data_IF_603944116911
#
_entry.id   IF_603944116911
#
_cell.length_a   1.000
_cell.length_b   1.000
_cell.length_c   1.000
_cell.angle_alpha   90.00
_cell.angle_beta   90.00
_cell.angle_gamma   90.00
#
_symmetry.space_group_name_H-M   'P 1'
#
loop_
_entity.id
_entity.type
_entity.pdbx_description
1 polymer ?
#
# COMPACT_ATOMS: atom_id res chain seq x y z
N UNK A 1 -11.89 -12.35 3.43
CA UNK A 1 -11.52 -11.94 1.98
C UNK A 1 -10.60 -12.65 1.29
N UNK A 2 -10.33 -12.69 0.36
CA UNK A 2 -9.57 -13.34 -0.57
C UNK A 2 -8.85 -12.50 -1.47
N UNK A 3 -7.56 -12.13 -1.80
CA UNK A 3 -6.68 -11.72 -2.56
C UNK A 3 -5.80 -12.01 -2.88
N UNK A 4 -5.55 -11.71 -4.38
CA UNK A 4 -4.84 -12.40 -5.85
C UNK A 4 -3.41 -12.15 -5.78
N UNK A 5 -2.94 -12.57 -5.47
CA UNK A 5 -1.35 -12.91 -5.43
C UNK A 5 -0.36 -13.37 -6.72
N UNK A 6 0.55 -13.50 -7.19
CA UNK A 6 1.41 -14.27 -8.02
C UNK A 6 1.24 -15.78 -8.10
N UNK A 7 1.43 -15.92 -5.98
CA UNK A 7 1.15 -17.82 -5.90
C UNK A 7 -0.26 -17.85 -5.51
N UNK A 8 -1.43 -17.50 -6.36
CA UNK A 8 -2.96 -17.52 -6.53
C UNK A 8 -3.59 -16.73 -5.49
N UNK A 9 -4.94 -17.38 -4.72
CA UNK A 9 -5.59 -16.54 -4.14
C UNK A 9 -5.18 -16.97 -2.25
N UNK A 10 -5.10 -15.66 -1.68
CA UNK A 10 -4.86 -15.95 -0.51
C UNK A 10 -6.03 -15.43 0.39
N UNK A 11 -6.29 -15.67 2.14
CA UNK A 11 -6.71 -15.25 2.79
C UNK A 11 -6.52 -13.77 3.53
N UNK A 12 -7.35 -13.02 3.54
CA UNK A 12 -7.26 -12.00 3.88
C UNK A 12 -7.92 -11.52 5.10
N UNK A 13 -8.02 -10.10 5.68
CA UNK A 13 -8.55 -9.21 6.54
C UNK A 13 -8.53 -7.88 5.73
N UNK A 14 -9.92 -7.72 5.77
CA UNK A 14 -10.13 -6.05 5.14
C UNK A 14 -9.63 -5.34 6.89
N UNK A 15 -8.77 -4.03 6.63
CA UNK A 15 -8.68 -2.90 7.70
C UNK A 15 -8.69 -1.79 7.07
N UNK A 16 -9.34 -0.62 8.09
CA UNK A 16 -8.96 0.58 7.79
C UNK A 16 -8.08 0.84 8.78
N UNK A 17 -6.87 1.35 8.46
CA UNK A 17 -5.72 2.21 8.90
C UNK A 17 -5.73 3.57 9.22
N UNK A 18 -6.21 4.08 10.40
CA UNK A 18 -6.33 5.71 11.13
C UNK A 18 -4.85 6.38 9.75
N UNK A 19 -3.38 5.93 10.03
CA UNK A 19 -2.35 6.79 9.94
C UNK A 19 -1.50 5.80 9.00
N UNK A 20 -1.27 5.66 7.60
CA UNK A 20 -0.25 5.39 7.08
C UNK A 20 0.95 6.51 6.64
N UNK A 21 2.70 6.32 7.14
CA UNK A 21 3.35 6.87 7.15
C UNK A 21 4.57 6.24 6.52
N UNK A 22 5.12 7.00 5.13
CA UNK A 22 6.36 6.51 4.59
C UNK A 22 7.02 7.83 4.76
N UNK A 23 8.31 7.82 5.09
CA UNK A 23 8.94 8.82 5.66
C UNK A 23 7.93 10.22 5.98
N UNK A 24 8.33 10.91 5.25
CA UNK A 24 7.31 12.65 5.42
C UNK A 24 5.82 12.31 5.01
N UNK A 25 5.32 11.56 4.33
CA UNK A 25 4.00 11.29 3.85
C UNK A 25 3.07 10.60 4.36
N UNK A 26 2.59 11.45 4.87
CA UNK A 26 1.13 11.08 5.56
C UNK A 26 -0.25 10.82 5.44
N UNK A 27 -1.08 9.95 5.47
CA UNK A 27 -2.16 9.75 4.44
C UNK A 27 -2.91 8.87 6.04
N UNK A 28 -3.74 9.41 5.95
CA UNK A 28 -4.95 9.20 7.17
C UNK A 28 -6.01 8.36 6.27
N UNK A 29 -6.74 7.50 7.18
CA UNK A 29 -7.75 6.56 6.74
C UNK A 29 -7.38 5.68 5.42
N UNK A 30 -6.44 4.91 5.63
CA UNK A 30 -6.36 3.91 4.64
C UNK A 30 -6.67 2.70 4.10
N UNK A 31 -7.31 2.62 3.73
CA UNK A 31 -7.88 0.88 3.19
C UNK A 31 -6.67 -0.28 3.12
N UNK A 32 -6.40 -1.26 3.93
CA UNK A 32 -5.36 -2.29 3.84
C UNK A 32 -5.98 -3.28 3.97
N UNK A 33 -4.87 -4.48 3.75
CA UNK A 33 -5.32 -6.36 4.02
C UNK A 33 -4.15 -6.50 4.82
N UNK A 34 -4.62 -7.57 5.76
CA UNK A 34 -3.62 -8.10 6.32
C UNK A 34 -3.71 -9.37 6.04
N UNK A 35 -2.62 -10.21 5.70
CA UNK A 35 -2.64 -11.57 4.60
C UNK A 35 -2.55 -12.80 6.46
N UNK A 36 -2.94 -13.67 5.57
CA UNK A 36 -3.07 -14.77 6.67
C UNK A 36 -1.03 -15.26 6.77
N UNK A 37 -0.96 -15.35 5.18
CA UNK A 37 0.37 -16.22 5.11
C UNK A 37 1.90 -14.74 5.43
N UNK A 38 2.58 -14.93 6.15
CA UNK A 38 3.74 -14.32 6.13
C UNK A 38 4.24 -13.70 5.05
N UNK A 39 4.61 -12.39 5.10
CA UNK A 39 5.03 -11.81 3.34
C UNK A 39 6.21 -11.08 4.10
N UNK A 40 7.30 -11.15 3.69
CA UNK A 40 9.10 -10.74 3.73
C UNK A 40 9.14 -9.00 4.01
N UNK A 41 7.86 -8.52 3.15
CA UNK A 41 7.37 -7.30 3.49
C UNK A 41 6.76 -6.85 3.17
N UNK A 42 6.25 -5.14 3.43
CA UNK A 42 4.72 -4.55 3.51
C UNK A 42 4.66 -4.27 2.02
N UNK A 43 3.46 -4.46 1.06
CA UNK A 43 3.50 -3.46 0.04
C UNK A 43 2.27 -2.42 -0.06
N UNK A 44 3.20 -1.49 -0.71
CA UNK A 44 1.82 -0.20 -0.84
C UNK A 44 1.15 -0.72 -2.05
N UNK A 45 0.34 -0.46 -1.87
CA UNK A 45 -1.13 -1.14 -3.03
C UNK A 45 -1.52 0.52 -3.49
N UNK A 46 -2.56 -0.02 -4.30
CA UNK A 46 -3.09 1.29 -4.54
C UNK A 46 -4.39 2.19 -3.54
N UNK A 47 -4.60 1.62 -2.64
CA UNK A 47 -5.11 2.65 -1.81
C UNK A 47 -4.26 3.90 -1.11
N UNK A 48 -2.59 3.42 -1.13
CA UNK A 48 -1.86 4.42 -0.82
C UNK A 48 -1.58 5.34 -2.46
N UNK A 49 -1.37 4.69 -3.30
CA UNK A 49 -0.62 5.18 -4.27
C UNK A 49 -0.90 6.29 -5.12
N UNK A 50 -2.77 5.87 -4.87
CA UNK A 50 -3.62 6.63 -5.96
C UNK A 50 -3.78 8.19 -5.08
N UNK A 51 -3.33 8.10 -3.92
CA UNK A 51 -3.12 9.38 -3.28
C UNK A 51 -1.77 10.44 -3.31
N UNK A 52 -1.21 10.06 -3.58
CA UNK A 52 0.23 10.28 -3.48
C UNK A 52 0.33 10.87 -5.11
N UNK A 53 0.91 12.05 -4.79
CA UNK A 53 1.65 12.23 -6.96
C UNK A 53 2.98 11.05 -7.97
N UNK A 54 2.73 10.68 -8.28
CA UNK A 54 4.39 9.38 -8.60
C UNK A 54 4.55 10.05 -9.42
N UNK A 55 6.32 10.41 -9.78
CA UNK A 55 7.02 10.59 -10.84
C UNK A 55 8.02 9.62 -11.11
N UNK A 56 8.43 9.08 -12.09
CA UNK A 56 9.53 7.53 -12.18
C UNK A 56 10.49 8.84 -13.03
N UNK A 57 12.04 8.67 -12.74
CA UNK A 57 12.97 9.23 -13.11
C UNK A 57 13.71 8.32 -13.04
N UNK A 58 14.05 7.46 -14.42
CA UNK A 58 14.99 6.41 -14.84
C UNK A 58 14.21 4.74 -14.04
N UNK A 59 15.37 4.50 -13.12
CA UNK A 59 14.95 3.49 -11.35
C UNK A 59 14.35 4.03 -10.94
N UNK A 60 14.08 5.49 -10.33
CA UNK A 60 13.73 5.84 -9.32
C UNK A 60 12.41 6.06 -9.38
N UNK A 61 11.74 6.12 -7.99
CA UNK A 61 10.06 6.51 -8.31
C UNK A 61 10.27 7.56 -6.81
N UNK A 62 9.67 8.90 -7.23
CA UNK A 62 9.40 10.26 -6.53
C UNK A 62 7.85 9.96 -5.82
N UNK A 63 8.05 9.49 -4.79
CA UNK A 63 6.53 9.85 -4.08
C UNK A 63 5.80 11.43 -3.67
N UNK A 64 5.10 11.89 -4.13
CA UNK A 64 4.79 13.32 -3.44
C UNK A 64 3.44 13.58 -2.81
N UNK A 65 3.39 13.85 -1.92
CA UNK A 65 1.86 14.55 -1.00
C UNK A 65 1.05 15.37 -2.32
N UNK A 66 -0.06 14.66 -2.97
CA UNK A 66 -1.16 15.62 -3.54
C UNK A 66 -1.41 16.34 -2.93
N UNK A 67 -1.69 17.93 -3.32
CA UNK A 67 -2.32 19.08 -2.14
C UNK A 67 -2.88 18.76 -0.74
#
# INVERSE_FOLDING_TARGET
>A
STSMTANGAVRVWLVRLDRVQVGSLVLRNVDGAVHEAPLPFVLLGSSFLQRVAMQREGDTLILRRRF
#
